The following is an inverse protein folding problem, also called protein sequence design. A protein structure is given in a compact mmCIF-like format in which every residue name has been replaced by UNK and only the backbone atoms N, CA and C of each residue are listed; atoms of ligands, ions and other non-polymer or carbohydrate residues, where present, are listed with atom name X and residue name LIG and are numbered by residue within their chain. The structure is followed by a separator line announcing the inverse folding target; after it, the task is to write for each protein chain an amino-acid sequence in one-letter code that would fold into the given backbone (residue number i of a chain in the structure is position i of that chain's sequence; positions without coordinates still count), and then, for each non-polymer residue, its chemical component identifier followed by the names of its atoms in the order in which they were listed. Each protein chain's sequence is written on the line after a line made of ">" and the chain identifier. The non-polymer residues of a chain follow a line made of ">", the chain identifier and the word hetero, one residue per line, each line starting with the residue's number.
data_IF_181030854339
#
_entry.id   IF_181030854339
#
_cell.length_a   1.000
_cell.length_b   1.000
_cell.length_c   1.000
_cell.angle_alpha   90.00
_cell.angle_beta   90.00
_cell.angle_gamma   90.00
#
_symmetry.space_group_name_H-M   'P 1'
#
loop_
_entity.id
_entity.type
_entity.pdbx_description
1 polymer ?
#
# COMPACT_ATOMS: atom_id res chain seq x y z
N UNK A 1 -4.13 24.09 -12.00
CA UNK A 1 -2.85 24.56 -11.23
C UNK A 1 -1.93 24.03 -10.60
N UNK A 2 -0.79 23.29 -11.28
CA UNK A 2 -0.48 22.54 -10.60
C UNK A 2 0.47 22.94 -8.68
N UNK A 3 -0.16 22.53 -7.87
CA UNK A 3 0.30 22.58 -6.80
C UNK A 3 1.42 21.75 -6.55
N UNK A 4 2.69 21.89 -6.98
CA UNK A 4 3.88 20.64 -6.48
C UNK A 4 3.49 20.36 -5.18
N UNK A 5 2.68 19.20 -4.74
CA UNK A 5 3.03 19.13 -3.74
C UNK A 5 4.31 18.56 -2.79
N UNK A 6 4.39 19.08 -1.71
CA UNK A 6 5.60 19.12 -0.99
C UNK A 6 5.10 18.19 0.06
N UNK A 7 6.40 16.73 -0.19
CA UNK A 7 5.54 15.41 0.61
C UNK A 7 6.17 15.79 1.69
N UNK A 8 5.15 15.23 3.51
CA UNK A 8 5.27 15.73 4.45
C UNK A 8 6.78 14.96 4.91
N UNK A 9 7.71 16.11 5.86
CA UNK A 9 8.94 16.04 6.58
C UNK A 9 9.07 14.83 7.81
N UNK A 10 7.15 15.06 7.97
CA UNK A 10 6.88 14.07 9.30
C UNK A 10 6.44 12.69 8.66
N UNK A 11 5.69 12.60 7.42
CA UNK A 11 5.35 11.36 7.38
C UNK A 11 6.44 10.54 6.51
N UNK A 12 7.67 11.16 5.84
CA UNK A 12 8.70 10.27 5.40
C UNK A 12 8.93 10.05 6.56
N UNK A 13 9.88 10.62 7.57
CA UNK A 13 10.04 10.10 8.42
C UNK A 13 9.63 9.03 9.13
N UNK A 14 8.47 8.92 9.12
CA UNK A 14 7.47 7.84 10.21
C UNK A 14 7.83 6.52 8.95
N UNK A 15 7.97 6.93 7.79
CA UNK A 15 8.33 5.96 6.60
C UNK A 15 9.94 5.00 6.86
N UNK A 16 10.35 6.45 7.38
CA UNK A 16 11.79 5.70 7.24
C UNK A 16 11.92 5.31 8.42
N UNK A 17 11.31 5.00 9.89
CA UNK A 17 11.05 4.56 11.16
C UNK A 17 10.56 2.75 10.98
N UNK A 18 9.74 3.42 10.03
CA UNK A 18 8.96 2.00 9.95
C UNK A 18 10.26 0.77 9.05
N UNK A 19 11.21 1.46 8.18
CA UNK A 19 11.47 0.80 7.45
C UNK A 19 13.06 0.34 8.21
N UNK A 20 13.15 1.14 9.47
CA UNK A 20 14.38 0.48 10.18
C UNK A 20 13.77 -0.23 11.12
N UNK A 21 12.35 -0.34 11.83
CA UNK A 21 11.95 -1.12 12.52
C UNK A 21 11.65 -2.57 11.81
N UNK A 22 11.84 -2.89 10.49
CA UNK A 22 11.59 -3.93 9.09
C UNK A 22 12.87 -4.34 9.63
N UNK A 23 14.30 -3.36 9.29
CA UNK A 23 15.36 -4.01 9.40
C UNK A 23 15.96 -3.83 7.56
N UNK A 24 14.64 -2.70 7.04
CA UNK A 24 15.11 -2.92 5.47
C UNK A 24 15.54 -1.24 5.26
N UNK A 25 16.21 -2.04 4.01
CA UNK A 25 17.44 -0.59 3.54
C UNK A 25 16.12 0.84 3.54
N UNK A 26 16.66 1.90 3.98
CA UNK A 26 16.45 3.35 3.52
C UNK A 26 16.83 3.74 2.51
N UNK A 27 16.67 4.10 1.69
CA UNK A 27 17.24 4.83 0.40
C UNK A 27 16.52 6.26 1.26
N UNK A 28 16.76 6.97 1.43
CA UNK A 28 17.35 8.77 1.56
C UNK A 28 16.58 9.75 0.64
N UNK A 29 17.17 9.49 -0.23
CA UNK A 29 17.06 9.99 -1.50
C UNK A 29 15.47 9.50 -1.94
N UNK A 30 15.25 8.33 -2.51
CA UNK A 30 13.67 8.42 -3.01
C UNK A 30 12.88 8.33 -1.94
N UNK A 31 12.67 8.74 -0.85
CA UNK A 31 12.14 9.04 0.27
C UNK A 31 11.56 10.90 -0.02
N UNK A 32 12.37 11.47 -0.25
CA UNK A 32 12.52 12.70 -0.96
C UNK A 32 11.45 13.52 -2.09
N UNK A 33 11.53 12.05 -3.17
CA UNK A 33 11.10 12.27 -4.36
C UNK A 33 10.04 11.79 -5.03
N UNK A 34 9.01 10.89 -4.16
CA UNK A 34 8.05 10.03 -4.46
C UNK A 34 7.33 9.26 -3.57
N UNK A 35 6.58 7.90 -3.74
CA UNK A 35 5.91 7.34 -3.35
C UNK A 35 7.05 5.85 -3.13
N UNK A 36 7.08 5.21 -1.71
CA UNK A 36 8.14 4.51 -1.26
C UNK A 36 7.64 3.02 -1.32
N UNK A 37 8.05 2.33 -2.05
CA UNK A 37 7.30 1.14 -2.27
C UNK A 37 8.03 -0.42 -1.30
N UNK A 38 7.94 -1.39 -1.24
CA UNK A 38 8.53 -2.97 -0.72
C UNK A 38 7.67 -3.62 -1.49
N UNK A 39 8.39 -4.33 -1.67
CA UNK A 39 7.96 -6.10 -2.00
C UNK A 39 7.68 -6.90 -1.21
N UNK A 40 6.88 -7.36 -1.45
CA UNK A 40 6.37 -8.60 -0.48
C UNK A 40 6.14 -9.75 -0.81
N UNK A 41 7.10 -11.12 -0.46
CA UNK A 41 7.36 -12.02 -0.89
C UNK A 41 7.47 -12.33 -2.58
N UNK A 42 7.83 -11.56 -3.07
CA UNK A 42 7.53 -11.26 -4.71
C UNK A 42 6.54 -11.42 -5.04
N UNK A 43 5.45 -11.09 -4.94
CA UNK A 43 4.22 -11.73 -4.75
C UNK A 43 3.16 -10.38 -5.05
N UNK A 44 3.47 -9.24 -4.36
CA UNK A 44 2.85 -7.86 -4.37
C UNK A 44 3.59 -7.21 -3.85
N UNK A 45 3.22 -5.39 -4.30
CA UNK A 45 4.26 -4.70 -3.72
C UNK A 45 2.99 -3.32 -2.93
N UNK A 46 3.24 -2.97 -1.60
CA UNK A 46 3.00 -2.02 -0.89
C UNK A 46 3.72 -0.96 -1.20
N UNK A 47 2.96 0.21 -1.22
CA UNK A 47 3.64 1.71 -1.47
C UNK A 47 2.90 2.86 -0.26
N UNK A 48 3.77 3.87 0.38
CA UNK A 48 3.47 4.47 1.08
C UNK A 48 3.46 5.85 0.55
N UNK A 49 2.79 7.09 0.42
CA UNK A 49 2.86 7.99 -0.31
C UNK A 49 2.30 9.01 0.66
N UNK A 50 2.87 10.12 1.18
CA UNK A 50 2.41 11.23 1.54
C UNK A 50 1.25 12.45 0.76
N UNK A 51 0.28 11.63 0.81
CA UNK A 51 -0.57 12.64 0.48
C UNK A 51 -1.37 14.09 0.41
N UNK A 52 -0.92 14.16 2.21
CA UNK A 52 -1.03 15.50 2.90
C UNK A 52 -0.26 15.79 4.23
N UNK A 53 -0.44 16.74 4.10
CA UNK A 53 1.27 17.14 5.76
C UNK A 53 1.26 16.13 6.62
N UNK A 54 -0.14 15.43 6.92
CA UNK A 54 -0.63 14.56 8.28
C UNK A 54 -1.18 13.55 7.53
N UNK A 55 -1.00 13.15 6.58
CA UNK A 55 -1.97 12.10 6.02
C UNK A 55 -1.27 11.11 4.96
N UNK A 56 -0.66 9.89 5.06
CA UNK A 56 -0.33 8.93 4.56
C UNK A 56 -1.17 7.98 3.61
N UNK A 57 -1.22 7.71 2.36
CA UNK A 57 -2.07 6.41 1.84
C UNK A 57 -0.89 5.52 1.70
N UNK A 58 -1.09 4.03 2.32
CA UNK A 58 -0.94 2.72 2.14
C UNK A 58 -1.40 2.24 0.94
N UNK A 59 -0.61 1.70 0.04
CA UNK A 59 -1.69 0.82 -1.19
C UNK A 59 -0.44 -0.37 -1.21
N UNK A 60 -1.26 -1.55 -1.27
CA UNK A 60 -0.93 -2.85 -1.97
C UNK A 60 -1.35 -3.06 -3.52
N UNK A 61 -0.65 -3.09 -3.96
CA UNK A 61 -0.94 -3.42 -5.44
C UNK A 61 -0.74 -5.11 -5.92
N UNK A 62 -1.66 -5.93 -5.93
CA UNK A 62 -1.96 -7.29 -5.90
C UNK A 62 -1.82 -7.65 -7.68
N UNK A 63 -1.89 -6.79 -8.09
CA UNK A 63 -1.70 -7.14 -9.73
C UNK A 63 -3.08 -6.86 -10.17
N UNK A 64 -3.12 -8.28 -11.48
CA UNK A 64 -4.60 -8.24 -12.96
C UNK A 64 -6.15 -8.93 -11.73
N UNK A 65 -6.96 -7.88 -12.07
CA UNK A 65 -7.90 -8.15 -10.90
C UNK A 65 -8.78 -9.96 -12.11
N UNK A 66 -9.17 -11.04 -11.42
CA UNK A 66 -9.46 -11.52 -12.26
C UNK A 66 -11.15 -11.61 -12.18
N UNK A 67 -11.29 -11.03 -13.50
CA UNK A 67 -12.75 -10.44 -13.96
C UNK A 67 -13.43 -12.04 -13.82
N UNK A 68 -13.23 -13.26 -14.01
CA UNK A 68 -13.87 -14.00 -14.20
C UNK A 68 -14.37 -15.13 -12.96
N UNK A 69 -13.78 -14.49 -11.87
CA UNK A 69 -14.62 -14.98 -11.02
C UNK A 69 -15.46 -13.89 -9.98
N UNK A 70 -17.11 -13.96 -10.12
CA UNK A 70 -17.93 -13.52 -9.31
C UNK A 70 -17.70 -13.81 -7.86
N UNK A 71 -17.37 -14.70 -7.18
CA UNK A 71 -17.74 -15.03 -6.11
C UNK A 71 -16.06 -14.23 -5.36
N UNK A 72 -15.40 -13.89 -6.05
CA UNK A 72 -14.20 -13.26 -5.52
C UNK A 72 -14.54 -11.89 -5.73
N UNK A 73 -15.21 -11.39 -6.91
CA UNK A 73 -15.92 -9.72 -6.97
C UNK A 73 -16.86 -9.45 -5.30
N UNK A 74 -17.54 -10.46 -5.44
CA UNK A 74 -18.45 -10.38 -3.80
C UNK A 74 -17.41 -10.52 -2.65
N UNK A 75 -16.96 -11.30 -2.61
CA UNK A 75 -15.42 -11.25 -1.09
C UNK A 75 -14.91 -9.51 -1.52
N UNK A 76 -14.35 -9.31 -2.07
CA UNK A 76 -14.06 -7.69 -2.31
C UNK A 76 -15.07 -7.17 -2.07
N UNK A 77 -16.19 -6.94 -2.98
CA UNK A 77 -17.41 -5.66 -2.24
C UNK A 77 -17.90 -5.67 -0.52
N UNK A 78 -17.74 -7.39 -0.74
CA UNK A 78 -18.02 -7.72 1.32
C UNK A 78 -16.93 -7.30 2.34
N UNK A 79 -15.75 -7.13 1.70
CA UNK A 79 -14.89 -5.93 2.99
C UNK A 79 -14.82 -4.43 2.40
N UNK A 80 -15.45 -4.00 1.67
CA UNK A 80 -15.79 -2.59 1.64
C UNK A 80 -17.08 -2.35 1.99
N UNK A 81 -17.79 -3.02 3.29
CA UNK A 81 -18.95 -2.95 4.15
C UNK A 81 -18.42 -1.94 4.84
N UNK A 82 -19.23 -0.79 5.43
CA UNK A 82 -18.86 0.02 6.33
C UNK A 82 -18.91 -0.70 7.70
N UNK A 83 -17.30 -0.89 8.22
CA UNK A 83 -17.32 -1.39 9.81
C UNK A 83 -16.63 -0.65 10.92
N UNK A 84 -16.74 -0.89 11.90
CA UNK A 84 -16.35 0.08 12.91
C UNK A 84 -14.97 -0.49 13.45
N UNK A 85 -14.39 -0.72 12.84
CA UNK A 85 -12.92 -1.00 12.79
C UNK A 85 -11.91 0.17 12.57
N UNK A 86 -10.97 0.40 13.23
CA UNK A 86 -10.35 1.74 13.33
C UNK A 86 -9.07 2.08 11.99
N UNK A 87 -9.27 0.83 11.72
CA UNK A 87 -8.45 0.85 10.40
C UNK A 87 -9.03 0.19 9.12
N UNK A 88 -9.87 0.10 8.04
CA UNK A 88 -10.20 0.01 7.62
C UNK A 88 -9.97 0.06 5.99
N UNK A 89 -8.91 -1.07 5.47
CA UNK A 89 -8.71 -0.68 4.26
C UNK A 89 -9.35 -1.14 2.95
N UNK A 90 -9.49 -0.09 2.22
CA UNK A 90 -10.47 -0.27 0.92
C UNK A 90 -9.91 -1.35 -0.54
N UNK A 91 -10.85 -2.11 -0.40
CA UNK A 91 -10.29 -2.73 -1.84
C UNK A 91 -11.21 -2.14 -3.40
N UNK A 92 -10.03 -1.64 -4.37
CA UNK A 92 -10.28 -1.22 -5.39
C UNK A 92 -9.61 -1.45 -6.66
N UNK A 93 -10.25 -1.03 -7.89
CA UNK A 93 -9.27 -1.33 -9.18
C UNK A 93 -9.23 0.50 -9.03
N UNK A 94 -8.07 0.05 -10.11
CA UNK A 94 -7.05 1.34 -10.84
C UNK A 94 -8.03 1.55 -12.20
N UNK A 95 -7.00 2.13 -12.61
CA UNK A 95 -7.91 2.73 -14.17
C UNK A 95 -7.47 1.22 -15.37
N UNK A 96 -6.39 0.99 -15.17
CA UNK A 96 -6.03 -0.20 -15.20
C UNK A 96 -6.06 -1.44 -15.19
N UNK A 97 -7.28 -2.11 -14.15
CA UNK A 97 -7.90 -3.24 -13.75
C UNK A 97 -7.06 -3.77 -12.78
N UNK A 98 -6.30 -3.25 -12.16
CA UNK A 98 -4.99 -3.21 -11.58
C UNK A 98 -6.21 -4.13 -10.11
N UNK A 99 -5.96 -4.78 -9.70
CA UNK A 99 -6.58 -4.75 -8.03
C UNK A 99 -5.72 -4.15 -6.65
N UNK A 100 -6.00 -3.05 -6.00
CA UNK A 100 -5.11 -2.62 -5.06
C UNK A 100 -6.22 -2.53 -3.71
N UNK A 101 -5.73 -2.81 -2.77
CA UNK A 101 -5.70 -2.39 -1.07
C UNK A 101 -5.19 -1.47 -0.84
N UNK A 102 -5.52 -0.28 -0.31
CA UNK A 102 -5.50 0.61 0.16
C UNK A 102 -6.25 1.26 1.24
N UNK A 103 -5.34 2.09 2.21
CA UNK A 103 -5.70 2.58 3.75
C UNK A 103 -5.41 3.95 3.30
N UNK A 104 -6.35 5.13 3.79
CA UNK A 104 -6.05 6.76 3.89
C UNK A 104 -5.64 6.92 5.64
N UNK A 105 -4.26 6.73 6.24
CA UNK A 105 -3.97 7.05 7.27
C UNK A 105 -3.91 8.37 7.43
N UNK A 106 -4.99 9.57 8.66
CA UNK A 106 -4.36 10.76 8.87
C UNK A 106 -3.75 10.39 10.44
N UNK A 107 -2.36 11.03 10.32
CA UNK A 107 -1.79 11.16 11.76
C UNK A 107 -1.28 12.81 11.91
N UNK A 108 -2.33 13.35 12.84
CA UNK A 108 -2.24 14.67 13.12
C UNK A 108 -1.16 14.79 14.36
N UNK A 109 -0.76 13.60 15.03
CA UNK A 109 1.29 13.60 15.28
C UNK A 109 1.73 12.32 14.80
N UNK A 110 3.14 12.35 14.74
CA UNK A 110 3.83 10.89 14.20
C UNK A 110 3.71 9.73 15.33
N UNK A 111 3.48 8.36 14.92
CA UNK A 111 3.06 7.82 15.83
C UNK A 111 3.20 6.24 14.92
N UNK A 112 4.32 5.68 15.49
CA UNK A 112 4.88 4.49 14.66
C UNK A 112 3.56 3.39 14.68
N UNK A 113 3.11 3.50 15.96
CA UNK A 113 2.36 1.92 16.73
C UNK A 113 1.25 2.00 15.44
N UNK A 114 0.78 3.32 15.20
CA UNK A 114 -0.25 3.43 14.47
C UNK A 114 -0.08 2.76 13.04
N UNK A 115 1.06 3.68 12.18
CA UNK A 115 1.27 3.10 11.27
C UNK A 115 1.97 1.68 11.22
N UNK A 116 2.49 0.95 11.88
CA UNK A 116 2.35 -0.38 12.29
C UNK A 116 0.93 -1.06 12.09
N UNK A 117 -0.14 -0.86 13.02
CA UNK A 117 -1.34 -1.46 13.15
C UNK A 117 -2.09 -1.05 11.88
N UNK A 118 -1.86 -0.22 11.16
CA UNK A 118 -2.72 0.29 9.83
C UNK A 118 -1.72 -0.68 8.70
N UNK A 119 -0.46 -0.99 8.55
CA UNK A 119 0.35 -1.47 7.75
C UNK A 119 0.00 -3.04 7.72
N UNK A 120 -0.70 -3.65 9.47
CA UNK A 120 -0.97 -4.97 9.76
C UNK A 120 -2.43 -5.03 8.61
N UNK A 121 -3.01 -4.22 9.00
CA UNK A 121 -4.35 -4.47 8.32
C UNK A 121 -4.39 -4.60 6.44
N UNK A 122 -3.47 -3.83 6.49
CA UNK A 122 -3.45 -3.29 4.53
C UNK A 122 -2.94 -4.76 4.09
N UNK A 123 -1.45 -5.62 5.07
CA UNK A 123 -1.25 -6.75 4.87
C UNK A 123 -2.25 -7.83 4.97
N UNK A 124 -3.29 -8.16 6.01
CA UNK A 124 -3.84 -9.36 6.57
C UNK A 124 -4.79 -9.24 5.17
N UNK A 125 -5.35 -8.42 4.83
CA UNK A 125 -6.46 -8.40 3.73
C UNK A 125 -5.59 -8.49 2.59
N UNK A 126 -4.63 -8.21 2.20
CA UNK A 126 -3.88 -8.37 0.66
C UNK A 126 -3.67 -9.95 0.44
N UNK A 127 -3.23 -10.47 1.73
CA UNK A 127 -3.20 -11.99 1.66
C UNK A 127 -4.17 -12.77 1.74
N UNK A 128 -5.58 -12.43 2.53
CA UNK A 128 -6.57 -12.69 2.46
C UNK A 128 -7.26 -12.78 0.98
N UNK A 129 -7.01 -11.62 0.24
CA UNK A 129 -7.27 -11.85 -1.29
C UNK A 129 -6.72 -12.51 -2.17
N UNK A 130 -5.41 -12.41 -2.34
CA UNK A 130 -4.71 -13.34 -2.67
C UNK A 130 -4.51 -14.91 -2.71
N UNK A 131 -4.96 -15.39 -1.11
CA UNK A 131 -5.35 -17.27 -1.05
C UNK A 131 -6.32 -16.87 -1.45
N UNK A 132 -7.61 -15.86 -1.48
CA UNK A 132 -8.99 -16.33 -1.96
C UNK A 132 -8.68 -16.29 -3.88
N UNK A 133 -7.89 -15.56 -4.02
CA UNK A 133 -8.17 -15.27 -5.74
C UNK A 133 -7.71 -16.96 -6.43
N UNK A 134 -8.07 -17.56 -6.96
CA UNK A 134 -7.45 -19.05 -7.62
C UNK A 134 -6.96 -18.57 -9.10
N UNK A 135 -6.38 -17.15 -9.23
CA UNK A 135 -5.65 -16.95 -10.21
C UNK A 135 -4.68 -15.74 -9.76
N UNK A 136 -3.26 -16.60 -9.58
CA UNK A 136 -2.11 -15.72 -9.48
C UNK A 136 -1.57 -15.75 -10.50
N UNK A 137 -1.89 -14.52 -10.82
CA UNK A 137 -1.26 -13.48 -12.26
C UNK A 137 -0.36 -12.44 -11.44
N UNK A 138 0.42 -12.76 -11.58
CA UNK A 138 1.54 -11.79 -10.49
C UNK A 138 1.80 -10.46 -11.38
N UNK A 139 1.95 -9.45 -11.00
CA UNK A 139 1.76 -8.37 -11.99
C UNK A 139 3.14 -7.94 -12.44
N UNK A 140 2.80 -8.52 -13.92
CA UNK A 140 3.95 -7.98 -14.61
C UNK A 140 5.05 -6.20 -14.36
N UNK A 141 6.14 -6.71 -14.46
CA UNK A 141 6.78 -5.80 -13.51
C UNK A 141 6.70 -4.16 -14.28
N UNK A 142 6.10 -2.95 -13.34
CA UNK A 142 5.93 -1.71 -13.65
C UNK A 142 7.06 -1.24 -13.72
N UNK A 143 7.60 -0.73 -14.64
CA UNK A 143 9.18 -0.35 -15.36
C UNK A 143 9.26 0.86 -14.14
N UNK A 144 7.88 1.71 -13.47
CA UNK A 144 8.09 2.64 -12.23
C UNK A 144 8.58 2.57 -10.93
N UNK A 145 9.11 1.37 -10.39
CA UNK A 145 9.33 1.39 -9.54
C UNK A 145 10.37 0.07 -9.73
N UNK A 146 11.70 0.95 -9.75
CA UNK A 146 13.08 0.52 -9.10
C UNK A 146 12.56 0.73 -7.48
N UNK A 147 12.61 -0.66 -6.77
CA UNK A 147 13.71 -0.77 -5.36
C UNK A 147 14.79 -1.85 -6.17
N UNK A 148 16.25 -0.78 -6.35
CA UNK A 148 17.07 -1.86 -6.75
C UNK A 148 17.48 -1.88 -5.16
N UNK A 149 17.48 -3.26 -4.45
CA UNK A 149 18.63 -3.55 -3.73
C UNK A 149 18.98 -5.10 -4.86
N UNK A 150 19.65 -4.66 -5.38
CA UNK A 150 20.34 -5.56 -6.33
C UNK A 150 21.61 -6.13 -5.65
N UNK A 151 21.66 -7.44 -4.83
CA UNK A 151 23.05 -8.24 -4.78
C UNK A 151 23.66 -8.48 -5.75
#
# INVERSE_FOLDING_TARGET
>A
MNTTYMPSEQCNQLICELFQYLELPVDQDAMLGGPVGLLIDDSYSIYFESIAPDTLLLEANLGSYPEEDPAFSHLCLKHNQISSDNYQPIVSLTEDQQLVCWLKLSLPAADLSVLLSAFDEVLALSETLLTASTHHQFPEENPRLRLTSVY
#
